data_IF_853614222472
#
_entry.id   IF_853614222472
#
_cell.length_a   1.000
_cell.length_b   1.000
_cell.length_c   1.000
_cell.angle_alpha   90.00
_cell.angle_beta   90.00
_cell.angle_gamma   90.00
#
_symmetry.space_group_name_H-M   'P 1'
#
loop_
_entity.id
_entity.type
_entity.pdbx_description
1 polymer ?
#
# COMPACT_ATOMS: atom_id res chain seq x y z
N UNK A 1 15.81 -93.67 0.25
CA UNK A 1 16.81 -94.12 -0.09
C UNK A 1 16.92 -92.45 -0.73
N UNK A 2 17.45 -91.56 -0.47
CA UNK A 2 17.91 -90.14 -0.17
C UNK A 2 17.57 -89.02 0.40
N UNK A 3 18.01 -88.46 1.16
CA UNK A 3 18.77 -87.68 1.96
C UNK A 3 18.47 -86.09 1.49
N UNK A 4 17.07 -85.39 2.03
CA UNK A 4 17.60 -83.88 1.81
C UNK A 4 17.77 -83.58 2.46
N UNK A 5 18.63 -82.29 2.51
CA UNK A 5 19.65 -81.62 3.33
C UNK A 5 18.79 -80.05 3.34
N UNK A 6 17.86 -79.67 4.42
CA UNK A 6 17.36 -78.49 4.35
C UNK A 6 18.34 -77.30 5.02
N UNK A 7 18.95 -76.68 3.58
CA UNK A 7 19.93 -75.19 4.14
C UNK A 7 18.80 -74.11 4.56
N UNK A 8 18.95 -73.75 5.92
CA UNK A 8 18.51 -72.60 6.25
C UNK A 8 19.34 -71.62 5.67
N UNK A 9 18.77 -70.56 5.51
CA UNK A 9 18.60 -69.35 4.65
C UNK A 9 18.15 -67.93 5.84
N UNK A 10 19.30 -68.00 6.56
CA UNK A 10 19.12 -66.42 7.52
C UNK A 10 18.69 -65.20 6.61
N UNK A 11 17.49 -65.07 6.39
CA UNK A 11 17.66 -63.50 5.48
C UNK A 11 17.38 -62.24 6.45
N UNK A 12 18.72 -61.84 7.31
CA UNK A 12 18.52 -60.44 7.97
C UNK A 12 17.91 -58.95 7.28
N UNK A 13 16.51 -59.18 7.45
CA UNK A 13 15.57 -58.22 7.10
C UNK A 13 16.06 -56.63 7.58
N UNK A 14 16.87 -55.86 6.61
CA UNK A 14 16.91 -54.53 7.49
C UNK A 14 15.95 -54.26 7.59
N UNK A 15 15.35 -53.25 8.59
CA UNK A 15 13.72 -52.62 8.77
C UNK A 15 14.71 -51.00 8.51
N UNK A 16 14.47 -50.59 7.11
CA UNK A 16 14.75 -49.23 6.68
C UNK A 16 13.35 -47.77 6.92
N UNK A 17 13.58 -47.67 8.62
CA UNK A 17 12.92 -47.24 9.14
C UNK A 17 13.03 -46.06 8.69
N UNK A 18 12.05 -45.34 7.22
CA UNK A 18 11.95 -44.41 6.42
C UNK A 18 10.51 -43.22 7.14
N UNK A 19 11.80 -42.79 8.31
CA UNK A 19 11.47 -41.55 9.32
C UNK A 19 11.11 -40.52 8.08
N UNK A 20 9.43 -40.73 8.15
CA UNK A 20 8.45 -39.52 7.55
C UNK A 20 8.64 -38.32 8.58
N UNK A 21 9.77 -37.43 8.36
CA UNK A 21 9.30 -36.21 8.68
C UNK A 21 8.10 -35.66 8.46
N UNK A 22 7.29 -35.85 9.14
CA UNK A 22 6.29 -34.58 9.09
C UNK A 22 6.62 -33.21 9.02
N UNK A 23 7.23 -32.38 8.33
CA UNK A 23 7.11 -31.07 8.55
C UNK A 23 6.16 -30.64 9.07
N UNK A 24 5.94 -30.10 10.62
CA UNK A 24 4.93 -29.89 10.46
C UNK A 24 4.50 -28.44 10.12
N UNK A 25 3.32 -28.50 9.41
CA UNK A 25 2.99 -27.37 8.06
C UNK A 25 2.31 -26.46 9.26
N UNK A 26 3.23 -25.43 9.88
CA UNK A 26 2.73 -24.47 10.87
C UNK A 26 1.84 -23.87 9.62
N UNK A 27 0.18 -24.06 10.31
CA UNK A 27 -0.61 -24.01 9.49
C UNK A 27 -0.61 -22.07 10.18
N UNK A 28 0.18 -21.34 9.54
CA UNK A 28 -0.25 -19.74 9.52
C UNK A 28 -1.76 -19.70 9.69
N UNK A 29 -1.94 -18.95 10.68
CA UNK A 29 -3.69 -18.27 11.41
C UNK A 29 -3.65 -17.44 9.53
N UNK A 30 -4.90 -17.58 9.17
CA UNK A 30 -5.06 -16.93 8.06
C UNK A 30 -5.32 -15.15 8.63
N UNK A 31 -4.65 -14.27 7.66
CA UNK A 31 -4.58 -12.77 7.93
C UNK A 31 -5.81 -12.56 8.24
N UNK A 32 -5.79 -12.05 9.63
CA UNK A 32 -7.38 -11.24 9.86
C UNK A 32 -7.20 -10.16 8.99
N UNK A 33 -8.68 -10.07 8.67
CA UNK A 33 -8.66 -8.82 8.03
C UNK A 33 -8.70 -7.07 8.65
N UNK A 34 -7.59 -6.00 8.20
CA UNK A 34 -6.98 -5.04 8.50
C UNK A 34 -8.05 -4.53 8.69
N UNK A 35 -8.45 -2.86 9.83
CA UNK A 35 -8.76 -2.18 9.62
C UNK A 35 -8.46 -1.15 8.11
N UNK A 36 -9.58 -0.54 7.52
CA UNK A 36 -8.65 0.63 6.57
C UNK A 36 -8.30 1.30 6.91
N UNK A 37 -8.44 2.21 8.34
CA UNK A 37 -7.57 3.30 8.72
C UNK A 37 -7.76 2.89 10.38
N UNK A 38 -6.29 3.95 10.41
CA UNK A 38 -5.93 3.96 11.74
C UNK A 38 -5.11 5.06 11.98
N UNK A 39 -4.89 5.78 13.41
CA UNK A 39 -4.26 7.12 13.54
C UNK A 39 -3.84 6.98 14.90
N UNK A 40 -3.05 7.61 15.36
CA UNK A 40 -2.66 7.72 16.37
C UNK A 40 -1.62 9.59 16.37
N UNK A 41 -1.13 9.79 17.55
CA UNK A 41 0.41 11.04 17.51
C UNK A 41 1.31 10.13 18.32
N UNK A 42 2.30 10.29 16.95
CA UNK A 42 3.67 9.85 17.42
C UNK A 42 4.64 10.51 17.76
N UNK A 43 5.46 10.39 18.42
CA UNK A 43 6.85 11.33 18.87
C UNK A 43 6.73 12.06 17.61
N UNK A 44 7.58 13.58 17.94
CA UNK A 44 7.74 14.65 16.98
C UNK A 44 9.22 14.98 17.55
N UNK A 45 10.55 15.30 16.87
CA UNK A 45 11.65 15.92 17.43
C UNK A 45 11.54 17.30 17.38
N UNK A 46 10.96 18.17 16.39
CA UNK A 46 10.70 19.56 16.64
C UNK A 46 9.48 20.41 16.39
N UNK A 47 8.66 19.35 17.14
CA UNK A 47 6.98 19.73 17.02
C UNK A 47 6.32 19.22 18.54
N UNK A 48 5.29 19.60 18.57
CA UNK A 48 4.81 18.71 19.69
C UNK A 48 4.10 17.51 19.62
N UNK A 49 4.42 16.88 18.21
CA UNK A 49 3.59 15.71 18.24
C UNK A 49 2.99 15.23 16.51
N UNK A 50 3.92 13.97 15.91
CA UNK A 50 2.98 14.25 14.57
C UNK A 50 1.68 13.29 15.07
N UNK A 51 0.42 14.19 14.38
CA UNK A 51 -0.58 13.21 14.30
C UNK A 51 -0.61 12.54 12.91
N UNK A 52 -0.59 11.72 12.86
CA UNK A 52 -0.67 10.49 11.57
C UNK A 52 -2.16 9.86 11.45
N UNK A 53 -2.23 9.73 10.45
CA UNK A 53 -3.29 8.83 10.10
C UNK A 53 -2.89 7.77 8.54
N UNK A 54 -3.02 6.77 8.65
CA UNK A 54 -2.97 5.75 7.65
C UNK A 54 -4.25 4.94 7.71
N UNK A 55 -4.10 5.21 5.94
CA UNK A 55 -5.28 4.51 5.58
C UNK A 55 -5.02 3.40 4.40
N UNK A 56 -4.89 2.14 4.74
CA UNK A 56 -4.93 0.59 3.83
C UNK A 56 -6.19 0.14 3.11
N UNK A 57 -5.54 0.73 1.71
CA UNK A 57 -7.10 0.42 0.94
C UNK A 57 -6.91 -1.16 0.25
N UNK A 58 -7.98 -1.77 -0.21
CA UNK A 58 -8.15 -2.97 -0.62
C UNK A 58 -7.12 -3.33 -1.95
N UNK A 59 -7.28 -2.21 -2.96
CA UNK A 59 -6.38 -2.53 -3.49
C UNK A 59 -5.06 -2.87 -3.68
N UNK A 60 -4.18 -2.68 -2.26
CA UNK A 60 -2.90 -2.68 -2.07
C UNK A 60 -1.98 -1.66 -1.89
N UNK A 61 -3.29 -0.74 -1.73
CA UNK A 61 -2.55 0.99 -1.97
C UNK A 61 -2.63 1.63 -0.18
N UNK A 62 -1.93 2.28 -0.62
CA UNK A 62 -2.72 3.12 1.08
C UNK A 62 -2.01 4.84 0.90
N UNK A 63 -2.79 5.49 1.74
CA UNK A 63 -2.10 6.61 1.62
C UNK A 63 -2.51 7.25 3.64
N UNK A 64 -0.91 8.27 3.75
CA UNK A 64 -0.17 8.32 4.71
C UNK A 64 -0.60 9.87 4.71
N UNK A 65 -1.75 10.40 6.04
CA UNK A 65 -1.01 11.73 6.48
C UNK A 65 -0.51 12.44 7.41
N UNK A 66 0.48 13.01 7.71
CA UNK A 66 1.46 13.50 8.63
C UNK A 66 1.11 14.66 8.96
N UNK A 67 0.62 15.26 10.19
CA UNK A 67 0.56 16.74 10.67
C UNK A 67 1.29 16.97 11.85
N UNK A 68 2.53 17.74 11.31
CA UNK A 68 3.08 17.97 12.25
C UNK A 68 2.31 19.47 13.29
N UNK A 69 2.34 19.01 14.48
CA UNK A 69 1.55 20.13 15.42
C UNK A 69 2.04 20.89 16.28
N UNK A 70 2.05 22.33 16.12
CA UNK A 70 2.82 23.26 16.85
C UNK A 70 4.09 23.25 17.01
N UNK A 71 4.41 23.46 15.07
CA UNK A 71 5.58 23.76 14.38
C UNK A 71 5.60 25.25 14.45
N UNK A 72 6.94 25.86 14.16
CA UNK A 72 7.04 27.56 14.86
C UNK A 72 5.78 27.85 13.17
N UNK A 73 5.66 27.47 12.38
CA UNK A 73 5.06 28.40 11.53
C UNK A 73 3.39 27.59 11.42
N UNK A 74 2.69 27.14 12.57
CA UNK A 74 1.69 26.59 12.67
C UNK A 74 1.42 24.52 12.02
N UNK A 75 0.98 24.30 12.15
CA UNK A 75 0.59 22.46 11.79
C UNK A 75 0.45 22.65 10.41
N UNK A 76 1.55 21.89 10.08
CA UNK A 76 1.82 21.76 8.51
C UNK A 76 1.47 20.12 8.46
N UNK A 77 0.26 20.07 7.78
CA UNK A 77 -0.19 18.88 6.83
C UNK A 77 0.49 18.32 6.14
N UNK A 78 0.77 17.13 5.57
CA UNK A 78 1.31 15.97 4.66
C UNK A 78 0.89 14.74 4.32
N UNK A 79 0.97 14.37 3.07
CA UNK A 79 0.16 13.38 2.55
C UNK A 79 1.06 12.25 1.66
N UNK A 80 1.32 11.24 1.75
CA UNK A 80 2.16 10.54 0.54
C UNK A 80 1.07 9.33 0.23
N UNK A 81 1.60 8.51 -0.82
CA UNK A 81 0.57 7.38 -0.95
C UNK A 81 1.56 5.99 -2.29
N UNK A 82 1.34 5.12 -1.49
CA UNK A 82 2.38 4.03 -2.26
C UNK A 82 1.25 2.81 -1.95
N UNK A 83 2.04 1.65 -2.27
CA UNK A 83 1.59 0.35 -1.93
C UNK A 83 1.90 -0.15 -0.69
N UNK A 84 1.24 -1.23 -0.14
CA UNK A 84 1.24 -1.88 1.13
C UNK A 84 1.54 -3.41 0.74
N UNK A 85 2.74 -3.83 1.76
CA UNK A 85 2.47 -5.15 2.02
C UNK A 85 2.20 -5.95 3.57
N UNK A 86 1.75 -6.94 3.55
CA UNK A 86 1.76 -7.15 5.20
C UNK A 86 2.02 -8.67 4.70
N UNK A 87 2.83 -9.57 6.55
CA UNK A 87 2.77 -10.77 7.06
C UNK A 87 1.81 -10.78 7.92
N UNK A 88 1.92 -12.00 8.62
CA UNK A 88 1.71 -11.85 10.22
C UNK A 88 2.38 -11.02 11.22
N UNK A 89 3.61 -10.89 10.94
CA UNK A 89 4.28 -10.00 11.96
C UNK A 89 4.78 -8.61 11.41
N UNK A 90 4.60 -8.42 10.27
CA UNK A 90 4.87 -7.12 9.49
C UNK A 90 4.01 -6.37 8.42
N UNK A 91 3.58 -4.93 8.86
CA UNK A 91 3.10 -4.31 7.81
C UNK A 91 4.26 -3.37 7.07
N UNK A 92 4.12 -3.37 5.93
CA UNK A 92 5.62 -2.60 5.05
C UNK A 92 4.65 -1.61 3.95
N UNK A 93 5.11 -0.29 4.16
CA UNK A 93 4.61 0.79 3.34
C UNK A 93 5.88 1.07 2.32
N UNK A 94 4.98 0.88 1.01
CA UNK A 94 6.15 1.53 0.07
C UNK A 94 6.07 2.43 -0.38
N UNK A 95 6.46 4.22 -0.32
CA UNK A 95 6.39 5.00 -1.20
C UNK A 95 6.60 5.29 -2.29
N UNK A 96 6.14 5.97 -3.01
CA UNK A 96 5.84 6.32 -4.56
C UNK A 96 8.14 7.01 -4.69
N UNK A 97 8.42 7.29 -4.07
CA UNK A 97 9.72 7.49 -4.01
C UNK A 97 11.11 6.23 -3.65
N UNK A 98 10.39 5.40 -3.07
CA UNK A 98 10.74 3.71 -2.14
C UNK A 98 11.06 3.40 -1.41
N UNK A 99 10.90 4.68 -0.37
CA UNK A 99 10.65 4.71 0.81
C UNK A 99 9.76 3.89 1.82
N UNK A 100 10.62 3.13 2.52
CA UNK A 100 9.60 1.99 3.22
C UNK A 100 9.43 2.62 4.70
N UNK A 101 8.18 1.92 5.62
CA UNK A 101 8.02 2.37 6.55
C UNK A 101 6.97 0.83 7.25
N UNK A 102 7.23 0.66 8.46
CA UNK A 102 7.12 -0.58 8.96
C UNK A 102 6.34 -0.58 10.06
N UNK A 103 5.05 -1.80 10.21
CA UNK A 103 4.84 -1.64 11.21
C UNK A 103 4.16 -3.12 11.81
N UNK A 104 4.35 -3.44 12.95
CA UNK A 104 3.82 -4.66 13.68
C UNK A 104 2.43 -4.65 14.12
N UNK A 105 1.92 -5.69 13.51
CA UNK A 105 0.35 -5.58 13.85
C UNK A 105 0.28 -6.27 15.20
N UNK A 106 -0.35 -5.23 16.48
CA UNK A 106 -0.57 -6.56 17.83
C UNK A 106 -1.89 -6.02 17.92
N UNK A 107 -2.87 -7.09 18.01
CA UNK A 107 -4.05 -7.04 18.55
C UNK A 107 -4.47 -6.12 17.06
N UNK A 108 -5.08 -5.17 17.46
CA UNK A 108 -6.32 -4.50 16.39
C UNK A 108 -4.89 -3.16 16.13
N UNK A 109 -4.22 -3.07 16.75
CA UNK A 109 -3.16 -1.81 16.81
C UNK A 109 -2.19 -2.01 15.36
N UNK A 110 -1.32 -0.71 15.34
CA UNK A 110 -0.13 -0.63 14.47
C UNK A 110 1.04 0.07 15.54
N UNK A 111 2.06 -0.92 16.02
CA UNK A 111 3.11 -0.41 16.54
C UNK A 111 4.34 0.00 15.27
N UNK A 112 4.70 1.33 15.20
CA UNK A 112 5.70 1.33 14.44
C UNK A 112 7.08 1.23 14.81
N UNK A 113 7.51 0.44 13.83
CA UNK A 113 9.32 -0.07 13.60
C UNK A 113 10.13 0.98 13.47
N UNK A 114 11.42 0.89 13.00
CA UNK A 114 12.58 1.37 13.14
C UNK A 114 12.59 1.09 11.43
N UNK A 115 13.39 2.24 10.53
CA UNK A 115 13.88 2.01 8.97
C UNK A 115 14.46 0.93 9.12
N UNK A 116 14.75 -0.14 10.07
CA UNK A 116 15.44 -1.52 9.71
C UNK A 116 13.85 -2.55 9.95
N UNK A 117 13.32 -2.17 10.52
CA UNK A 117 11.86 -2.92 10.64
C UNK A 117 12.26 -3.84 11.98
N UNK A 118 12.61 -3.59 12.92
CA UNK A 118 12.88 -4.01 14.30
C UNK A 118 11.93 -2.90 15.19
N UNK A 119 11.75 -3.42 16.16
CA UNK A 119 10.95 -2.69 17.63
C UNK A 119 11.27 -1.93 18.14
N UNK A 120 11.08 -0.34 18.37
CA UNK A 120 11.32 0.99 18.85
C UNK A 120 11.28 0.75 20.51
N UNK A 121 12.66 0.34 21.07
CA UNK A 121 12.26 0.31 22.60
C UNK A 121 12.36 2.19 23.30
N UNK A 122 11.37 2.35 23.73
CA UNK A 122 11.18 3.73 23.68
C UNK A 122 9.52 4.14 25.31
N UNK A 123 10.19 4.96 25.81
CA UNK A 123 8.56 5.37 26.47
C UNK A 123 7.52 5.82 25.85
N UNK A 124 7.79 6.53 24.41
CA UNK A 124 7.13 7.31 24.08
C UNK A 124 6.03 6.52 23.18
N UNK A 125 4.72 6.92 22.45
CA UNK A 125 3.96 6.44 22.08
C UNK A 125 4.23 6.03 20.46
N UNK A 126 4.30 4.93 20.17
CA UNK A 126 4.20 4.56 18.70
C UNK A 126 3.41 3.55 18.06
N UNK A 127 2.21 3.54 18.60
CA UNK A 127 0.74 2.95 18.07
C UNK A 127 0.40 3.89 17.55
N UNK A 128 -0.54 3.30 16.45
CA UNK A 128 -1.80 3.47 15.89
C UNK A 128 -2.93 2.88 16.08
N UNK A 129 -3.95 3.47 16.52
CA UNK A 129 -5.32 2.77 16.68
C UNK A 129 -6.25 2.79 15.70
N UNK A 130 -6.85 1.88 15.90
CA UNK A 130 -7.87 1.44 14.39
C UNK A 130 -8.89 3.07 14.63
N UNK A 131 -9.03 3.32 13.70
CA UNK A 131 -10.83 4.76 13.33
C UNK A 131 -11.77 4.32 12.37
N UNK A 132 -12.38 5.35 12.34
CA UNK A 132 -13.06 5.23 11.01
C UNK A 132 -12.99 7.06 10.79
N UNK A 133 -12.48 7.14 9.62
CA UNK A 133 -12.34 8.02 8.74
C UNK A 133 -12.43 8.50 7.85
N UNK A 134 -12.73 9.84 6.79
CA UNK A 134 -12.62 9.98 5.68
C UNK A 134 -11.48 9.95 4.99
N UNK A 135 -11.41 9.93 3.58
CA UNK A 135 -9.72 10.04 3.24
C UNK A 135 -9.63 11.43 3.24
N UNK A 136 -8.44 11.85 3.67
CA UNK A 136 -7.69 12.59 3.51
C UNK A 136 -7.47 13.47 2.18
N UNK A 137 -7.91 15.00 2.38
CA UNK A 137 -7.84 16.17 0.98
C UNK A 137 -6.47 16.62 1.13
N UNK A 138 -5.57 16.62 1.44
CA UNK A 138 -4.31 16.66 1.75
C UNK A 138 -3.48 16.60 0.67
N UNK A 139 -3.19 17.56 -1.10
CA UNK A 139 -2.34 17.28 -1.37
C UNK A 139 -0.87 16.23 -1.43
N UNK A 140 -0.79 15.27 -2.50
CA UNK A 140 0.54 14.61 -2.76
C UNK A 140 0.48 14.92 -4.00
N UNK A 141 2.09 14.99 -4.09
CA UNK A 141 2.67 14.47 -4.99
C UNK A 141 2.32 13.27 -6.18
N UNK A 142 1.60 13.19 -6.99
CA UNK A 142 1.29 12.54 -7.99
C UNK A 142 1.90 12.15 -9.41
N UNK A 143 2.24 11.35 -10.32
CA UNK A 143 2.74 11.11 -11.71
C UNK A 143 2.38 9.66 -11.87
N UNK A 144 2.03 10.30 -13.31
CA UNK A 144 1.18 9.26 -14.10
C UNK A 144 0.97 9.20 -15.88
N UNK A 145 0.42 8.40 -16.14
CA UNK A 145 -0.40 8.41 -17.59
C UNK A 145 -1.57 8.84 -18.06
N UNK A 146 -2.12 9.88 -17.85
CA UNK A 146 -3.41 10.34 -18.37
C UNK A 146 -3.92 9.89 -19.64
N UNK A 147 -5.23 9.64 -19.82
CA UNK A 147 -5.94 9.35 -21.27
C UNK A 147 -7.14 10.35 -20.54
N UNK A 148 -8.11 10.65 -22.09
CA UNK A 148 -9.00 11.84 -21.70
C UNK A 148 -9.55 10.77 -23.22
N UNK A 149 -10.94 9.85 -23.09
CA UNK A 149 -11.54 9.06 -24.06
C UNK A 149 -13.43 9.29 -23.71
N UNK A 150 -14.03 9.79 -24.50
CA UNK A 150 -15.34 9.23 -24.03
C UNK A 150 -16.10 10.19 -22.97
N UNK A 151 -15.16 11.51 -22.65
CA UNK A 151 -15.89 12.41 -21.67
C UNK A 151 -15.57 12.11 -20.68
N UNK A 152 -14.04 10.65 -20.90
CA UNK A 152 -13.94 10.49 -18.96
C UNK A 152 -12.39 10.47 -19.07
N UNK A 153 -11.92 11.39 -18.24
CA UNK A 153 -10.37 11.02 -17.87
C UNK A 153 -9.90 9.85 -16.66
N UNK A 154 -8.77 9.15 -16.92
CA UNK A 154 -7.57 8.26 -16.56
C UNK A 154 -6.49 8.64 -16.27
N UNK A 155 -6.72 8.55 -15.51
CA UNK A 155 -4.70 7.84 -14.77
C UNK A 155 -4.21 6.68 -14.32
N UNK A 156 -3.74 6.82 -14.90
CA UNK A 156 -2.95 5.48 -14.89
C UNK A 156 -1.60 5.48 -13.70
N UNK A 157 -1.52 5.64 -12.75
CA UNK A 157 -0.56 5.89 -11.63
C UNK A 157 0.79 4.84 -11.87
N UNK A 158 1.92 6.29 -11.71
CA UNK A 158 3.56 5.08 -11.98
C UNK A 158 4.14 4.46 -11.02
N UNK A 159 3.46 4.63 -9.79
CA UNK A 159 4.58 4.37 -8.68
C UNK A 159 3.74 2.83 -8.35
N UNK A 160 2.57 3.09 -8.80
CA UNK A 160 1.75 1.30 -8.23
C UNK A 160 0.81 0.65 -9.50
N UNK A 161 0.94 1.49 -10.51
CA UNK A 161 0.22 0.84 -11.93
C UNK A 161 -1.24 1.06 -11.80
N UNK A 162 -1.53 1.48 -10.88
CA UNK A 162 -3.00 1.28 -11.19
C UNK A 162 -3.82 2.60 -11.93
N UNK A 163 -5.08 2.18 -11.99
CA UNK A 163 -5.82 3.37 -12.94
C UNK A 163 -7.10 3.38 -12.10
N UNK A 164 -7.03 4.73 -12.29
CA UNK A 164 -8.25 5.44 -11.56
C UNK A 164 -8.60 6.39 -12.22
N UNK A 165 -10.46 6.43 -12.69
CA UNK A 165 -10.84 7.58 -12.52
C UNK A 165 -10.28 9.00 -12.26
N UNK A 166 -10.31 10.02 -12.93
CA UNK A 166 -10.12 11.54 -12.61
C UNK A 166 -11.40 11.93 -12.24
N UNK A 167 -11.87 13.00 -10.98
CA UNK A 167 -12.80 13.85 -11.12
C UNK A 167 -12.70 14.88 -12.06
N UNK A 168 -13.92 15.31 -12.81
CA UNK A 168 -14.01 15.40 -13.83
C UNK A 168 -13.40 17.46 -13.62
N UNK A 169 -12.67 17.55 -14.57
CA UNK A 169 -11.92 18.75 -14.12
C UNK A 169 -11.61 19.80 -15.71
N UNK A 170 -12.58 20.51 -16.56
CA UNK A 170 -12.56 20.84 -17.77
C UNK A 170 -10.92 21.50 -17.73
N UNK A 171 -10.37 22.02 -16.98
CA UNK A 171 -8.87 22.26 -17.07
C UNK A 171 -8.13 21.18 -17.31
N UNK A 172 -8.36 20.13 -16.34
CA UNK A 172 -7.01 18.97 -17.10
C UNK A 172 -7.77 18.40 -18.54
N UNK A 173 -9.02 18.67 -18.86
CA UNK A 173 -9.35 18.07 -20.44
C UNK A 173 -8.35 19.15 -21.24
N UNK A 174 -8.66 20.79 -21.37
CA UNK A 174 -8.08 21.43 -21.99
C UNK A 174 -6.68 20.90 -22.03
N UNK A 175 -6.05 21.21 -20.75
CA UNK A 175 -4.31 20.78 -20.59
C UNK A 175 -4.01 19.91 -21.01
N UNK A 176 -4.65 18.53 -21.60
CA UNK A 176 -4.30 17.43 -21.98
C UNK A 176 -4.60 17.51 -23.41
N UNK A 177 -5.79 17.80 -24.45
CA UNK A 177 -5.93 18.47 -25.42
C UNK A 177 -5.47 19.34 -25.85
N UNK A 178 -4.52 19.95 -25.62
CA UNK A 178 -3.95 21.17 -25.97
C UNK A 178 -2.23 20.36 -25.97
N UNK A 179 -1.87 19.21 -25.34
CA UNK A 179 -0.27 18.21 -24.93
C UNK A 179 -0.52 17.37 -26.05
N UNK A 180 -1.30 15.88 -26.13
CA UNK A 180 -1.75 15.27 -26.87
C UNK A 180 -1.36 15.65 -28.35
N UNK A 181 -0.57 14.62 -29.14
CA UNK A 181 -0.36 14.90 -30.53
C UNK A 181 -1.30 13.79 -31.63
N UNK A 182 -1.92 12.90 -30.68
CA UNK A 182 -2.98 12.44 -31.64
C UNK A 182 -3.73 11.66 -30.65
N UNK A 183 -5.06 11.44 -31.21
CA UNK A 183 -6.52 11.16 -30.22
C UNK A 183 -6.00 9.65 -29.49
N UNK A 184 -6.77 9.90 -28.30
CA UNK A 184 -6.43 8.91 -27.39
C UNK A 184 -4.98 8.80 -26.99
N UNK A 185 -4.02 9.49 -27.25
CA UNK A 185 -2.89 9.50 -26.38
C UNK A 185 -2.46 9.08 -24.86
N UNK A 186 -1.49 8.57 -24.55
CA UNK A 186 -1.36 8.76 -23.26
C UNK A 186 -0.36 9.45 -22.91
N UNK A 187 -0.75 10.44 -21.88
CA UNK A 187 0.04 12.03 -21.97
C UNK A 187 0.85 11.80 -20.00
N UNK A 188 2.02 12.17 -20.28
CA UNK A 188 2.33 11.76 -19.07
C UNK A 188 1.71 13.29 -17.83
N UNK A 189 1.55 13.31 -16.65
CA UNK A 189 0.75 14.11 -15.82
C UNK A 189 1.21 14.30 -14.66
N UNK A 190 1.94 15.54 -13.98
CA UNK A 190 2.44 15.21 -12.89
C UNK A 190 1.69 16.39 -12.35
N UNK A 191 1.66 16.50 -10.92
CA UNK A 191 0.74 17.42 -10.03
C UNK A 191 0.43 17.10 -8.71
N UNK A 192 0.32 17.94 -7.51
CA UNK A 192 -0.62 17.50 -6.72
C UNK A 192 -1.58 17.50 -6.47
N UNK A 193 -2.53 16.49 -6.03
CA UNK A 193 -3.43 15.91 -5.73
C UNK A 193 -3.72 14.87 -4.93
N UNK A 194 -5.58 14.29 -4.12
CA UNK A 194 -5.95 13.92 -3.45
C UNK A 194 -6.58 12.71 -4.16
N UNK A 195 -6.64 11.78 -3.46
CA UNK A 195 -8.13 10.52 -3.44
C UNK A 195 -9.43 10.81 -2.85
N UNK A 196 -10.32 10.68 -3.69
CA UNK A 196 -11.50 10.79 -3.12
C UNK A 196 -12.35 9.76 -3.03
N UNK A 197 -12.99 9.41 -2.56
CA UNK A 197 -14.19 7.98 -2.66
C UNK A 197 -16.09 8.93 -3.61
N UNK A 198 -16.42 8.27 -5.44
CA UNK A 198 -17.13 8.63 -5.30
C UNK A 198 -17.91 7.82 -5.85
N UNK A 199 -18.78 7.87 -6.30
CA UNK A 199 -20.04 6.70 -6.74
C UNK A 199 -19.16 6.12 -8.00
N UNK A 200 -19.36 4.86 -8.14
CA UNK A 200 -18.60 3.79 -9.57
C UNK A 200 -20.04 3.54 -10.67
N UNK A 201 -19.72 3.53 -11.59
CA UNK A 201 -20.88 3.22 -12.60
C UNK A 201 -21.66 2.24 -12.24
N UNK A 202 -21.12 1.53 -11.25
CA UNK A 202 -21.78 0.26 -11.04
C UNK A 202 -23.13 0.85 -9.59
N UNK A 203 -24.30 0.43 -9.76
CA UNK A 203 -25.50 1.04 -8.56
C UNK A 203 -25.14 1.24 -7.24
N UNK A 204 -24.46 1.59 -6.15
CA UNK A 204 -24.40 1.20 -5.29
C UNK A 204 -22.78 0.98 -4.98
N UNK A 205 -21.99 0.60 -5.58
CA UNK A 205 -20.26 0.85 -5.62
C UNK A 205 -19.46 2.59 -5.25
N UNK A 206 -18.61 2.07 -4.93
CA UNK A 206 -17.98 3.93 -4.81
C UNK A 206 -16.88 3.41 -5.31
N UNK A 207 -15.95 3.82 -6.22
CA UNK A 207 -14.36 4.07 -6.53
C UNK A 207 -13.92 4.74 -6.07
N UNK A 208 -12.73 4.59 -6.06
CA UNK A 208 -11.64 5.61 -5.66
C UNK A 208 -10.88 6.62 -7.13
N UNK A 209 -11.28 7.74 -6.71
CA UNK A 209 -10.93 8.82 -7.93
C UNK A 209 -9.89 9.63 -7.34
N UNK A 210 -9.04 10.13 -8.83
CA UNK A 210 -7.93 11.52 -8.35
C UNK A 210 -8.66 12.63 -8.09
N UNK A 211 -8.46 13.64 -8.07
CA UNK A 211 -8.48 15.16 -8.05
C UNK A 211 -7.29 15.52 -7.69
N UNK A 212 -6.84 16.98 -9.30
CA UNK A 212 -6.21 17.18 -9.36
C UNK A 212 -6.66 18.54 -8.15
N UNK A 213 -5.51 18.68 -7.81
CA UNK A 213 -5.73 20.68 -6.80
C UNK A 213 -4.45 21.37 -7.51
N UNK A 214 -3.72 20.97 -7.40
CA UNK A 214 -2.40 22.07 -8.03
C UNK A 214 -1.25 21.90 -8.91
N UNK A 215 -0.27 22.95 -9.32
CA UNK A 215 0.71 21.89 -10.36
C UNK A 215 0.50 21.30 -11.05
N UNK A 216 -0.32 21.04 -11.80
CA UNK A 216 -0.89 20.30 -12.93
C UNK A 216 0.29 20.29 -13.63
N UNK A 217 1.23 19.52 -14.69
CA UNK A 217 1.86 19.88 -15.83
C UNK A 217 1.76 18.30 -16.56
N UNK A 218 1.48 18.80 -18.04
CA UNK A 218 1.37 17.81 -18.82
C UNK A 218 2.80 17.78 -19.81
N UNK A 219 3.12 16.44 -19.97
CA UNK A 219 4.39 16.21 -20.68
C UNK A 219 4.14 15.09 -21.99
N UNK A 220 3.88 15.59 -22.96
CA UNK A 220 3.94 14.30 -24.11
C UNK A 220 5.18 13.60 -24.68
N UNK A 221 6.13 14.08 -24.00
CA UNK A 221 7.25 13.18 -24.37
C UNK A 221 8.20 12.34 -23.30
N UNK A 222 7.32 12.25 -21.91
CA UNK A 222 7.78 11.47 -20.84
C UNK A 222 6.75 9.96 -20.70
N UNK A 223 7.07 9.34 -20.29
CA UNK A 223 6.79 8.19 -19.67
C UNK A 223 6.46 7.93 -18.25
N UNK A 224 6.29 6.57 -17.81
CA UNK A 224 6.16 6.12 -16.41
C UNK A 224 7.92 5.41 -16.79
N UNK A 225 8.59 5.78 -15.32
CA UNK A 225 9.97 4.95 -15.51
C UNK A 225 9.45 3.36 -15.43
#
# INVERSE_FOLDING_TARGET
>A
MKKIIIGAVLALGALLLFGCHTAAFNHEKPLQAMQQSYSGVLPCADCSGLKTSLFLQQDGTYILQEIYQGSKDGDQAFASYGSWARTADKLVLTGNDGEKRYFHPKDENLEMLDMSGEPITSQFNYTLKPVQQSLPKTPMALSGMMQYSADAASFKDCATGKVFPMSANKSLEEGYLATRKAPNQLVFLSMEGHFMAEPSMEEGQMQKAVVADKNVKFDATKSCP
#
